data_IF_387767226485
#
_entry.id   IF_387767226485
#
_cell.length_a   1.000
_cell.length_b   1.000
_cell.length_c   1.000
_cell.angle_alpha   90.00
_cell.angle_beta   90.00
_cell.angle_gamma   90.00
#
_symmetry.space_group_name_H-M   'P 1'
#
loop_
_entity.id
_entity.type
_entity.pdbx_description
1 polymer ?
#
# COMPACT_ATOMS: atom_id res chain seq x y z
N UNK A 1 43.12 48.15 30.78
CA UNK A 1 41.83 47.32 31.48
C UNK A 1 40.89 48.15 32.30
N UNK A 2 40.12 48.21 31.63
CA UNK A 2 38.69 49.22 32.15
C UNK A 2 37.30 47.98 31.80
N UNK A 3 36.50 48.08 33.03
CA UNK A 3 35.50 48.08 32.87
C UNK A 3 35.12 49.44 33.28
N UNK A 4 33.74 50.11 33.22
CA UNK A 4 33.11 50.86 33.29
C UNK A 4 31.80 51.01 33.04
N UNK A 5 31.19 50.80 34.51
CA UNK A 5 29.58 51.09 34.20
C UNK A 5 29.97 52.57 34.92
N UNK A 6 29.12 53.27 33.91
CA UNK A 6 28.56 54.72 34.29
C UNK A 6 27.58 55.40 33.69
N UNK A 7 26.15 55.94 34.22
CA UNK A 7 25.92 56.29 35.55
C UNK A 7 24.36 57.02 35.11
N UNK A 8 24.09 57.50 36.48
CA UNK A 8 23.25 59.00 37.15
C UNK A 8 21.95 59.13 35.96
N UNK A 9 21.01 59.39 36.51
CA UNK A 9 20.39 60.04 37.65
C UNK A 9 20.48 61.61 36.57
N UNK A 10 19.59 62.24 36.84
CA UNK A 10 18.82 63.16 37.66
C UNK A 10 17.64 64.15 37.20
N UNK A 11 16.12 63.96 37.57
CA UNK A 11 15.43 65.31 37.42
C UNK A 11 15.60 66.56 37.72
N UNK A 12 14.38 66.92 37.02
CA UNK A 12 14.60 68.20 37.89
C UNK A 12 13.24 68.93 36.92
N UNK A 13 12.55 69.76 38.01
CA UNK A 13 10.87 69.98 37.41
C UNK A 13 10.31 70.58 36.76
N UNK A 14 9.10 70.80 36.57
CA UNK A 14 7.36 71.18 36.52
C UNK A 14 8.01 72.87 36.29
N UNK A 15 7.34 73.40 35.77
CA UNK A 15 5.89 74.45 35.34
C UNK A 15 5.51 75.86 34.38
N UNK A 16 4.40 76.65 34.51
CA UNK A 16 3.56 76.57 33.71
C UNK A 16 3.16 76.87 31.99
N UNK A 17 1.68 76.51 32.11
CA UNK A 17 1.08 76.74 30.87
C UNK A 17 0.64 77.88 30.08
N UNK A 18 0.21 77.85 28.31
CA UNK A 18 -0.86 78.22 28.13
C UNK A 18 -0.20 79.74 27.37
N UNK A 19 -1.45 80.02 26.16
CA UNK A 19 -1.87 79.19 25.05
C UNK A 19 -2.26 79.14 23.45
N UNK A 20 -3.05 78.49 22.95
CA UNK A 20 -3.53 78.29 21.82
C UNK A 20 -2.70 79.16 20.46
N UNK A 21 -3.13 78.28 19.24
CA UNK A 21 -3.42 78.91 18.05
C UNK A 21 -3.68 77.37 16.91
N UNK A 22 -4.15 77.52 15.80
CA UNK A 22 -5.64 77.06 15.18
C UNK A 22 -4.98 75.69 14.11
N UNK A 23 -5.90 74.89 14.60
CA UNK A 23 -6.33 73.87 13.30
C UNK A 23 -5.43 74.08 12.18
N UNK A 24 -4.81 73.34 11.92
CA UNK A 24 -4.44 72.78 10.40
C UNK A 24 -4.98 71.63 9.74
N UNK A 25 -5.92 71.66 8.41
CA UNK A 25 -6.54 70.32 8.14
C UNK A 25 -5.24 69.32 7.56
N UNK A 26 -5.81 67.93 7.90
CA UNK A 26 -5.34 67.00 7.85
C UNK A 26 -5.52 66.74 6.21
N UNK A 27 -4.13 65.76 5.26
CA UNK A 27 -4.49 65.23 4.25
C UNK A 27 -4.98 63.96 4.05
N UNK A 28 -6.03 63.88 2.98
CA UNK A 28 -6.86 62.39 3.36
C UNK A 28 -5.89 61.43 2.85
N UNK A 29 -5.86 60.25 3.20
CA UNK A 29 -5.40 59.12 2.50
C UNK A 29 -6.35 58.50 1.38
N UNK A 30 -5.28 57.54 0.63
CA UNK A 30 -5.64 57.21 -0.18
C UNK A 30 -6.51 55.57 0.11
N UNK A 31 -7.90 55.56 -0.75
CA UNK A 31 -8.61 54.57 -0.16
C UNK A 31 -8.07 53.27 -0.26
N UNK A 32 -8.29 52.14 0.94
CA UNK A 32 -7.60 50.79 0.51
C UNK A 32 -8.08 49.95 -0.57
N UNK A 33 -7.48 49.95 -1.18
CA UNK A 33 -7.70 48.40 -2.03
C UNK A 33 -8.90 47.31 -1.98
N UNK A 34 -9.31 47.12 -2.32
CA UNK A 34 -10.54 46.12 -2.42
C UNK A 34 -9.66 44.39 -2.11
N UNK A 35 -10.37 44.05 -1.11
CA UNK A 35 -9.56 42.43 -0.68
C UNK A 35 -9.44 41.57 -2.04
N UNK A 36 -8.35 40.79 -2.15
CA UNK A 36 -8.73 39.98 -3.74
C UNK A 36 -9.42 38.54 -2.97
N UNK A 37 -10.13 37.75 -3.82
CA UNK A 37 -11.36 37.27 -3.34
C UNK A 37 -9.81 35.50 -2.96
N UNK A 38 -10.34 35.55 -1.71
CA UNK A 38 -9.93 34.11 -1.40
C UNK A 38 -10.24 32.96 -2.16
N UNK A 39 -9.59 32.18 -2.93
CA UNK A 39 -9.80 31.03 -3.43
C UNK A 39 -9.62 30.29 -2.25
N UNK A 40 -10.69 29.66 -1.74
CA UNK A 40 -10.90 28.56 -0.69
C UNK A 40 -10.18 27.51 -1.31
N UNK A 41 -8.80 27.35 -0.63
CA UNK A 41 -7.87 26.02 -0.86
C UNK A 41 -8.64 25.09 -0.44
N UNK A 42 -9.01 24.49 -1.65
CA UNK A 42 -9.69 23.01 -1.10
C UNK A 42 -8.85 22.43 -0.05
N UNK A 43 -9.74 22.17 0.93
CA UNK A 43 -8.55 21.31 1.95
C UNK A 43 -8.33 20.11 1.85
N UNK A 44 -6.86 19.37 1.77
CA UNK A 44 -6.24 18.08 1.34
C UNK A 44 -6.59 17.25 2.05
N UNK A 45 -7.77 17.39 3.64
CA UNK A 45 -7.69 16.44 4.18
C UNK A 45 -9.52 15.83 4.36
N UNK A 46 -10.13 17.08 3.58
CA UNK A 46 -11.54 16.40 3.00
C UNK A 46 -11.67 15.69 2.30
N UNK A 47 -10.53 14.96 1.35
CA UNK A 47 -10.84 14.11 0.50
C UNK A 47 -10.49 13.01 0.88
N UNK A 48 -9.82 12.75 2.22
CA UNK A 48 -9.59 11.48 2.68
C UNK A 48 -10.59 10.24 3.17
N UNK A 49 -11.87 10.34 2.55
CA UNK A 49 -12.61 9.14 2.85
C UNK A 49 -13.81 8.92 1.97
N UNK A 50 -13.43 8.92 0.72
CA UNK A 50 -14.39 8.43 -0.12
C UNK A 50 -13.74 7.74 -1.17
N UNK A 51 -12.23 7.39 -0.74
CA UNK A 51 -11.97 6.77 -2.47
C UNK A 51 -10.58 5.24 -2.10
N UNK A 52 -10.62 4.66 -0.49
CA UNK A 52 -10.20 3.68 0.02
C UNK A 52 -10.83 2.18 -0.80
N UNK A 53 -10.03 1.71 -2.13
CA UNK A 53 -10.23 0.66 -2.92
C UNK A 53 -10.64 -0.34 -1.68
N UNK A 54 -12.04 -0.85 -1.75
CA UNK A 54 -12.81 -1.88 -0.73
C UNK A 54 -11.50 -3.22 -0.91
N UNK A 55 -10.48 -3.13 0.05
CA UNK A 55 -9.66 -4.40 0.10
C UNK A 55 -10.35 -5.73 0.56
N UNK A 56 -10.82 -6.75 -0.67
CA UNK A 56 -11.19 -8.19 0.34
C UNK A 56 -9.73 -8.59 0.39
N UNK A 57 -10.42 -8.88 1.73
CA UNK A 57 -8.72 -9.95 2.35
C UNK A 57 -8.75 -11.02 2.43
N UNK A 58 -9.86 -11.82 2.22
CA UNK A 58 -10.18 -13.05 1.94
C UNK A 58 -11.35 -13.62 0.76
N UNK A 59 -10.93 -15.14 0.87
CA UNK A 59 -11.94 -15.73 -0.08
C UNK A 59 -12.16 -16.96 0.33
N UNK A 60 -13.78 -17.50 -0.16
CA UNK A 60 -14.03 -18.75 0.70
C UNK A 60 -14.14 -19.91 -0.21
N UNK A 61 -13.65 -20.98 0.21
CA UNK A 61 -12.72 -21.69 -0.47
C UNK A 61 -13.55 -22.39 -1.70
N UNK A 62 -14.84 -22.44 -1.48
CA UNK A 62 -15.47 -23.39 -2.03
C UNK A 62 -16.14 -22.37 -2.87
N UNK A 63 -16.78 -21.04 -2.82
CA UNK A 63 -16.73 -20.16 -3.85
C UNK A 63 -15.88 -19.90 -5.01
N UNK A 64 -14.27 -20.21 -4.49
CA UNK A 64 -13.43 -20.00 -5.52
C UNK A 64 -13.03 -21.25 -6.33
N UNK A 65 -13.74 -22.43 -6.18
CA UNK A 65 -13.77 -23.93 -6.57
C UNK A 65 -12.33 -24.38 -6.28
N UNK A 66 -11.91 -24.24 -5.42
CA UNK A 66 -10.19 -24.55 -4.83
C UNK A 66 -9.89 -26.24 -5.14
N UNK A 67 -9.41 -26.76 -6.11
CA UNK A 67 -9.40 -27.94 -5.98
C UNK A 67 -7.63 -28.21 -5.58
N UNK A 68 -7.30 -29.13 -4.73
CA UNK A 68 -6.19 -29.83 -4.74
C UNK A 68 -5.70 -30.39 -5.99
N UNK A 69 -4.67 -30.09 -6.75
CA UNK A 69 -3.72 -30.61 -8.06
C UNK A 69 -2.92 -31.76 -7.71
N UNK A 70 -3.09 -32.92 -7.91
CA UNK A 70 -1.71 -34.20 -8.17
C UNK A 70 -0.58 -33.61 -9.01
N UNK A 71 0.46 -33.01 -8.59
CA UNK A 71 1.35 -32.94 -9.40
C UNK A 71 2.21 -34.19 -10.60
N UNK A 72 1.87 -35.40 -10.63
CA UNK A 72 1.50 -36.49 -11.23
C UNK A 72 0.59 -35.97 -12.67
N UNK A 73 -0.24 -35.28 -12.81
CA UNK A 73 -1.08 -34.90 -13.79
C UNK A 73 -0.69 -34.03 -14.28
N UNK A 74 0.12 -33.24 -14.35
CA UNK A 74 0.96 -31.84 -14.80
C UNK A 74 1.89 -32.42 -15.27
N UNK A 75 1.62 -31.43 -17.21
CA UNK A 75 2.47 -32.04 -18.37
C UNK A 75 3.16 -30.64 -18.81
N UNK A 76 4.51 -30.39 -18.67
CA UNK A 76 4.94 -29.75 -19.53
C UNK A 76 4.69 -28.70 -20.48
N UNK A 77 4.44 -29.44 -21.35
CA UNK A 77 3.25 -29.20 -22.74
C UNK A 77 1.91 -28.63 -22.61
N UNK A 78 1.74 -28.11 -21.47
CA UNK A 78 0.42 -27.85 -21.13
C UNK A 78 0.00 -26.32 -20.86
N UNK A 79 -0.99 -26.27 -22.31
CA UNK A 79 -1.17 -24.38 -21.69
C UNK A 79 -2.50 -24.23 -20.68
N UNK A 80 -2.51 -23.27 -20.71
CA UNK A 80 -3.28 -22.10 -20.12
C UNK A 80 -4.98 -23.01 -20.41
N UNK A 81 -5.36 -23.50 -19.31
CA UNK A 81 -6.42 -23.60 -18.99
C UNK A 81 -7.73 -23.20 -18.16
N UNK A 82 -8.03 -21.54 -18.35
CA UNK A 82 -8.66 -21.27 -17.25
C UNK A 82 -8.42 -21.49 -15.83
N UNK A 83 -7.41 -21.88 -15.05
CA UNK A 83 -7.22 -21.85 -13.77
C UNK A 83 -5.55 -21.06 -13.64
N UNK A 84 -5.83 -20.97 -12.40
CA UNK A 84 -4.57 -20.18 -11.69
C UNK A 84 -4.43 -21.08 -10.83
N UNK A 85 -2.98 -21.39 -10.47
CA UNK A 85 -2.19 -22.43 -9.56
C UNK A 85 -1.80 -21.31 -8.88
N UNK A 86 -1.46 -22.39 -7.31
CA UNK A 86 -0.83 -21.54 -6.30
C UNK A 86 0.03 -23.13 -5.67
N UNK A 87 1.66 -22.78 -5.12
CA UNK A 87 2.23 -23.68 -4.64
C UNK A 87 2.04 -23.38 -3.09
N UNK A 88 1.85 -24.26 -2.24
CA UNK A 88 2.16 -24.19 -0.74
C UNK A 88 2.53 -25.15 -0.31
N UNK A 89 2.89 -25.26 1.30
CA UNK A 89 3.07 -26.39 2.54
C UNK A 89 2.11 -27.27 2.48
N UNK A 90 2.42 -28.79 2.86
CA UNK A 90 0.86 -29.66 3.53
C UNK A 90 0.41 -28.95 4.54
N UNK A 91 1.39 -28.04 5.65
CA UNK A 91 0.51 -27.11 6.62
C UNK A 91 0.01 -26.32 6.52
N UNK A 92 0.40 -25.62 5.25
CA UNK A 92 -0.52 -24.59 4.51
C UNK A 92 -1.64 -24.61 3.78
N UNK A 93 -2.37 -26.02 3.38
CA UNK A 93 -3.45 -26.50 2.86
C UNK A 93 -4.08 -26.84 4.05
N UNK A 94 -3.60 -27.64 5.40
CA UNK A 94 -4.52 -28.36 6.24
C UNK A 94 -4.65 -26.93 7.13
N UNK A 95 -3.87 -25.39 7.08
CA UNK A 95 -4.66 -24.87 7.61
C UNK A 95 -5.76 -24.13 7.13
N UNK A 96 -5.73 -23.88 5.41
CA UNK A 96 -6.90 -23.59 4.28
C UNK A 96 -8.26 -23.94 4.62
N UNK A 97 -7.85 -25.51 4.77
CA UNK A 97 -8.89 -26.46 4.76
C UNK A 97 -9.79 -26.38 5.96
N UNK A 98 -8.92 -25.93 7.61
CA UNK A 98 -9.70 -25.68 8.43
C UNK A 98 -10.07 -24.41 8.84
N UNK A 99 -10.10 -23.53 8.56
CA UNK A 99 -10.27 -21.87 8.40
C UNK A 99 -11.43 -22.27 7.11
N UNK A 100 -11.34 -22.62 5.91
CA UNK A 100 -12.74 -22.59 4.88
C UNK A 100 -12.31 -21.61 3.98
N UNK A 101 -11.23 -20.92 4.50
CA UNK A 101 -11.02 -19.26 3.81
C UNK A 101 -9.45 -19.08 3.17
N UNK A 102 -9.29 -18.59 2.21
CA UNK A 102 -8.17 -18.03 1.43
C UNK A 102 -7.80 -16.55 1.84
N UNK A 103 -6.88 -16.39 2.54
CA UNK A 103 -6.08 -15.05 2.95
C UNK A 103 -5.20 -14.47 2.26
N UNK A 104 -4.76 -13.10 1.91
CA UNK A 104 -4.31 -12.77 0.93
C UNK A 104 -4.57 -10.95 1.49
N UNK A 105 -2.91 -10.48 1.32
CA UNK A 105 -3.38 -8.76 1.53
C UNK A 105 -2.32 -8.53 0.68
N UNK A 106 -2.19 -6.70 0.15
CA UNK A 106 -0.51 -6.01 -0.29
C UNK A 106 0.35 -6.50 0.38
N UNK A 107 0.29 -6.84 1.58
CA UNK A 107 1.44 -7.17 2.45
C UNK A 107 2.05 -7.90 2.28
N UNK A 108 0.98 -9.74 2.14
CA UNK A 108 1.19 -11.25 1.75
C UNK A 108 -0.08 -11.32 0.92
N UNK A 109 1.05 -10.97 -0.55
CA UNK A 109 -0.16 -11.08 -1.75
C UNK A 109 0.13 -12.77 -2.12
N UNK A 110 -0.94 -13.40 -2.58
CA UNK A 110 -0.78 -14.64 -3.00
C UNK A 110 -0.38 -14.75 -4.48
N UNK A 111 0.84 -15.16 -4.88
CA UNK A 111 1.68 -15.31 -5.67
C UNK A 111 0.18 -16.74 -6.79
N UNK A 112 0.51 -16.34 -7.70
CA UNK A 112 -0.22 -17.44 -8.65
C UNK A 112 -0.24 -17.43 -10.45
N UNK A 113 -0.41 -18.03 -10.77
CA UNK A 113 0.41 -18.88 -12.09
C UNK A 113 -0.56 -19.82 -13.04
N UNK A 114 -0.24 -19.48 -14.32
CA UNK A 114 -0.92 -20.63 -15.14
C UNK A 114 -0.42 -21.68 -15.05
N UNK A 115 -1.28 -22.59 -15.94
CA UNK A 115 -0.33 -23.93 -15.84
C UNK A 115 0.70 -24.00 -16.36
N UNK A 116 1.09 -23.40 -17.54
CA UNK A 116 2.96 -23.48 -17.38
C UNK A 116 3.84 -23.27 -16.70
N UNK A 117 3.36 -22.55 -15.80
CA UNK A 117 4.54 -22.42 -14.86
C UNK A 117 4.73 -23.46 -13.23
N UNK A 118 3.37 -24.11 -13.50
CA UNK A 118 3.70 -24.85 -11.96
C UNK A 118 5.01 -25.70 -11.78
N UNK A 119 5.30 -26.22 -12.53
CA UNK A 119 6.30 -27.39 -12.90
C UNK A 119 7.82 -26.59 -12.78
N UNK A 120 8.08 -25.26 -13.23
CA UNK A 120 9.03 -24.85 -13.05
C UNK A 120 9.25 -23.90 -11.84
N UNK A 121 8.00 -23.79 -10.96
CA UNK A 121 7.74 -22.67 -9.97
C UNK A 121 8.09 -24.10 -8.64
N UNK A 122 7.06 -24.97 -8.84
CA UNK A 122 7.78 -26.08 -8.12
C UNK A 122 9.07 -26.52 -7.67
N UNK A 123 9.71 -26.66 -8.74
CA UNK A 123 11.21 -27.01 -8.80
C UNK A 123 12.14 -25.89 -8.02
N UNK A 124 11.60 -24.87 -8.71
CA UNK A 124 12.45 -23.77 -7.29
C UNK A 124 11.74 -23.71 -6.18
N UNK A 125 10.82 -24.10 -6.05
CA UNK A 125 10.25 -24.15 -4.48
C UNK A 125 11.07 -25.21 -3.80
N UNK A 126 11.04 -26.28 -4.45
CA UNK A 126 11.58 -27.55 -3.74
C UNK A 126 13.03 -27.56 -3.45
N UNK A 127 13.84 -26.68 -4.53
CA UNK A 127 15.58 -26.57 -3.95
C UNK A 127 15.61 -25.32 -3.07
N UNK A 128 14.80 -24.29 -2.32
CA UNK A 128 14.62 -23.59 -1.41
C UNK A 128 14.58 -24.43 0.07
N UNK A 129 13.55 -25.22 -0.14
CA UNK A 129 13.07 -26.26 0.91
C UNK A 129 13.82 -27.10 1.24
N UNK A 130 14.72 -27.48 0.41
CA UNK A 130 15.71 -28.64 0.83
C UNK A 130 17.28 -27.71 1.25
N UNK A 131 17.25 -26.67 0.30
CA UNK A 131 18.24 -25.97 1.34
C UNK A 131 17.93 -25.36 2.96
N UNK A 132 16.66 -25.28 3.19
CA UNK A 132 16.62 -25.23 4.87
C UNK A 132 16.32 -26.52 5.65
N UNK A 133 15.95 -27.04 5.25
CA UNK A 133 16.30 -28.86 5.56
C UNK A 133 17.43 -28.85 5.82
N UNK A 134 18.25 -28.59 5.27
CA UNK A 134 20.10 -29.15 6.02
C UNK A 134 20.22 -28.13 6.81
N UNK A 135 19.45 -26.91 7.01
CA UNK A 135 19.67 -26.06 7.94
C UNK A 135 18.66 -26.39 9.85
N UNK A 136 18.52 -27.80 9.43
CA UNK A 136 17.53 -28.63 10.51
C UNK A 136 15.92 -28.12 10.21
N UNK A 137 15.43 -27.46 9.50
CA UNK A 137 14.30 -27.13 9.68
C UNK A 137 13.40 -28.86 8.94
N UNK A 138 12.19 -29.09 9.43
CA UNK A 138 11.56 -30.08 9.24
C UNK A 138 11.03 -30.09 7.74
N UNK A 139 11.18 -30.86 7.07
CA UNK A 139 10.50 -30.58 5.04
C UNK A 139 9.69 -30.59 5.38
N UNK A 140 8.56 -30.13 4.58
CA UNK A 140 7.25 -29.96 4.55
C UNK A 140 6.93 -30.03 3.36
N UNK A 141 5.77 -30.69 2.76
CA UNK A 141 5.84 -31.30 1.32
C UNK A 141 4.49 -30.11 0.19
N UNK A 142 5.39 -29.76 -0.69
CA UNK A 142 4.47 -28.78 -1.81
C UNK A 142 3.69 -29.32 -1.98
N UNK A 143 2.33 -28.59 -1.89
CA UNK A 143 1.16 -28.93 -2.53
C UNK A 143 0.29 -27.88 -3.35
N UNK A 144 -0.22 -28.27 -4.46
CA UNK A 144 -0.59 -27.63 -5.62
C UNK A 144 -1.99 -27.44 -5.26
N UNK A 145 -2.47 -26.16 -5.56
CA UNK A 145 -3.92 -26.23 -5.46
C UNK A 145 -4.13 -24.94 -6.75
N UNK A 146 -5.61 -24.90 -7.61
CA UNK A 146 -5.90 -24.22 -8.50
C UNK A 146 -6.92 -23.60 -7.79
N UNK A 147 -7.35 -22.39 -8.43
CA UNK A 147 -8.59 -21.86 -8.03
C UNK A 147 -8.86 -21.30 -9.84
N UNK A 148 -10.55 -21.02 -10.15
CA UNK A 148 -10.99 -20.66 -11.33
C UNK A 148 -10.47 -19.21 -11.31
N UNK A 149 -10.26 -18.70 -12.18
CA UNK A 149 -9.55 -17.47 -13.23
C UNK A 149 -10.21 -16.21 -12.95
N UNK A 150 -11.90 -16.75 -13.64
CA UNK A 150 -12.74 -15.89 -13.73
C UNK A 150 -13.65 -15.34 -12.37
N UNK A 151 -13.29 -16.15 -11.26
CA UNK A 151 -13.74 -15.61 -10.03
C UNK A 151 -12.58 -14.69 -9.20
N UNK A 152 -11.52 -14.57 -9.64
CA UNK A 152 -10.61 -13.52 -8.98
C UNK A 152 -10.37 -12.82 -9.95
N UNK A 153 -10.65 -12.44 -11.25
CA UNK A 153 -9.91 -11.74 -12.35
C UNK A 153 -9.85 -10.56 -12.13
N UNK A 154 -10.89 -9.77 -11.04
CA UNK A 154 -10.54 -8.63 -10.79
C UNK A 154 -10.02 -8.05 -9.89
N UNK A 155 -9.10 -8.89 -9.03
CA UNK A 155 -8.62 -8.79 -7.92
C UNK A 155 -7.15 -9.46 -8.20
N UNK A 156 -6.76 -9.22 -9.70
CA UNK A 156 -5.11 -10.20 -10.15
C UNK A 156 -4.78 -8.77 -10.56
N UNK A 157 -3.23 -8.69 -10.25
CA UNK A 157 -1.95 -7.45 -10.38
C UNK A 157 -1.32 -8.59 -10.95
N UNK A 158 -0.83 -8.30 -12.05
CA UNK A 158 0.29 -8.73 -12.73
C UNK A 158 1.99 -9.03 -12.08
N UNK A 159 2.15 -9.93 -12.18
CA UNK A 159 3.78 -10.22 -11.27
C UNK A 159 4.58 -9.73 -12.42
N UNK A 160 5.04 -8.93 -12.92
CA UNK A 160 6.27 -8.97 -14.22
C UNK A 160 7.70 -9.90 -13.10
N UNK A 161 7.76 -9.07 -12.65
CA UNK A 161 9.53 -10.13 -11.93
C UNK A 161 8.89 -11.33 -12.11
N UNK A 162 7.88 -12.16 -11.78
CA UNK A 162 7.90 -13.54 -11.77
C UNK A 162 8.16 -13.97 -13.49
N UNK A 163 6.83 -12.92 -13.80
CA UNK A 163 6.90 -13.62 -15.27
C UNK A 163 8.00 -13.53 -16.19
N UNK A 164 9.06 -12.42 -16.02
CA UNK A 164 10.27 -12.30 -16.64
C UNK A 164 10.90 -13.99 -16.34
N UNK A 165 11.00 -14.17 -14.89
CA UNK A 165 11.79 -15.22 -14.45
C UNK A 165 11.42 -16.51 -15.17
N UNK A 166 10.33 -17.15 -14.80
CA UNK A 166 9.67 -18.25 -15.99
C UNK A 166 9.10 -18.40 -17.23
N UNK A 167 9.46 -16.89 -17.85
CA UNK A 167 8.84 -16.71 -18.98
C UNK A 167 7.14 -16.77 -19.28
N UNK A 168 6.76 -17.09 -18.25
CA UNK A 168 5.24 -17.44 -18.44
C UNK A 168 4.59 -16.76 -17.37
N UNK A 169 2.83 -16.57 -17.69
CA UNK A 169 2.04 -15.05 -16.48
C UNK A 169 2.31 -15.50 -15.41
N UNK A 170 2.71 -14.72 -14.41
CA UNK A 170 2.10 -15.11 -12.91
C UNK A 170 1.59 -13.77 -12.25
N UNK A 171 0.59 -13.89 -11.66
CA UNK A 171 -0.15 -12.64 -10.78
C UNK A 171 -0.30 -13.00 -9.60
N UNK A 172 -0.40 -11.79 -9.10
CA UNK A 172 -0.64 -11.80 -7.33
C UNK A 172 -2.20 -11.27 -7.04
N UNK A 173 -2.33 -11.77 -6.06
CA UNK A 173 -3.68 -12.00 -5.12
C UNK A 173 -3.53 -11.00 -4.16
N UNK A 174 -3.92 -9.63 -4.36
CA UNK A 174 -3.87 -8.45 -3.27
C UNK A 174 -4.79 -7.87 -2.34
N UNK A 175 -5.70 -8.55 -3.03
CA UNK A 175 -7.33 -7.87 -2.82
C UNK A 175 -7.47 -6.35 -3.08
N UNK A 176 -6.85 -5.51 -3.69
CA UNK A 176 -7.48 -4.68 -3.96
C UNK A 176 -7.54 -4.75 -5.51
N UNK A 177 -9.35 -4.57 -5.44
CA UNK A 177 -10.12 -4.26 -6.66
C UNK A 177 -9.39 -3.29 -7.95
N UNK A 178 -9.33 -4.05 -9.17
CA UNK A 178 -8.92 -2.28 -9.98
C UNK A 178 -9.70 -1.99 -10.27
N UNK A 179 -9.51 -0.15 -10.26
CA UNK A 179 -10.62 0.62 -10.63
C UNK A 179 -10.44 0.80 -11.82
N UNK A 180 -11.26 0.30 -12.72
CA UNK A 180 -11.51 0.82 -14.54
C UNK A 180 -11.57 2.07 -14.85
#
# INVERSE_FOLDING_TARGET
MGQERKGRMSGLPLIPTAPRHPRRRRPAAPPAAPPAPTVAQPDLFATATTGRPHALTYLDVAGLGLTVVPVRTLRPDDGPDGYLYHITTAAGMDMLRARGTLLFSPRAPLALTERPGVLPWLANMMEVMESDCEAGHRADSPVVFRVKRFVIDRLLEHDPDRTREYGVSFFLLTGLARQE
#
